data_IF_142126825456
#
_entry.id   IF_142126825456
#
_cell.length_a   1.000
_cell.length_b   1.000
_cell.length_c   1.000
_cell.angle_alpha   90.00
_cell.angle_beta   90.00
_cell.angle_gamma   90.00
#
_symmetry.space_group_name_H-M   'P 1'
#
loop_
_entity.id
_entity.type
_entity.pdbx_description
1 polymer ?
#
# COMPACT_ATOMS: atom_id res chain seq x y z
N UNK A 1 -2.40 -27.69 -1.50
CA UNK A 1 -1.16 -27.10 -2.10
C UNK A 1 -1.09 -25.75 -1.27
N UNK A 2 -0.39 -25.23 -0.43
CA UNK A 2 -0.93 -23.80 0.23
C UNK A 2 -0.33 -22.76 -0.67
N UNK A 3 -0.92 -22.14 -0.95
CA UNK A 3 -0.23 -21.08 -2.02
C UNK A 3 0.47 -20.06 -0.67
N UNK A 4 1.60 -19.67 -0.80
CA UNK A 4 1.95 -18.07 -0.04
C UNK A 4 1.10 -17.20 0.28
N UNK A 5 1.20 -16.73 1.15
CA UNK A 5 0.02 -15.52 1.39
C UNK A 5 0.70 -14.10 0.62
N UNK A 6 0.48 -13.51 -0.09
CA UNK A 6 0.94 -12.30 -0.96
C UNK A 6 0.02 -11.50 -0.16
N UNK A 7 1.17 -10.92 0.36
CA UNK A 7 1.00 -9.51 1.08
C UNK A 7 0.71 -8.49 0.34
N UNK A 8 0.57 -7.99 -0.79
CA UNK A 8 -0.15 -7.36 -1.68
C UNK A 8 -1.69 -7.53 -1.98
N UNK A 9 -2.24 -8.71 -2.25
CA UNK A 9 -3.70 -9.26 -2.02
C UNK A 9 -4.15 -9.07 -0.82
N UNK A 10 -3.51 -9.75 0.09
CA UNK A 10 -3.95 -9.79 1.65
C UNK A 10 -4.18 -8.33 2.17
N UNK A 11 -3.28 -7.37 1.84
CA UNK A 11 -3.85 -5.62 2.23
C UNK A 11 -4.93 -5.25 1.29
N UNK A 12 -4.60 -5.58 -0.30
CA UNK A 12 -5.56 -4.95 -1.20
C UNK A 12 -7.19 -5.79 -0.58
N UNK A 13 -7.08 -6.94 -0.41
CA UNK A 13 -8.91 -7.07 0.18
C UNK A 13 -9.29 -7.08 1.42
N UNK A 14 -8.31 -6.59 2.33
CA UNK A 14 -8.67 -5.98 3.34
C UNK A 14 -9.26 -4.59 3.47
N UNK A 15 -8.61 -3.47 2.47
CA UNK A 15 -9.06 -2.54 1.61
C UNK A 15 -10.08 -2.46 1.20
N UNK A 16 -10.65 -3.39 0.08
CA UNK A 16 -11.78 -3.45 -0.68
C UNK A 16 -12.85 -3.73 0.52
N UNK A 17 -12.34 -4.98 1.19
CA UNK A 17 -13.57 -5.10 2.31
C UNK A 17 -13.98 -3.49 3.14
N UNK A 18 -13.36 -3.31 4.08
CA UNK A 18 -13.55 -2.16 4.10
C UNK A 18 -14.36 -1.06 3.57
N UNK A 19 -13.87 -0.90 2.17
CA UNK A 19 -14.08 0.35 1.69
C UNK A 19 -15.86 -0.45 0.89
N UNK A 20 -16.06 -1.14 1.02
CA UNK A 20 -17.48 -1.76 0.41
C UNK A 20 -18.17 -1.57 1.79
N UNK A 21 -18.00 -2.05 2.81
CA UNK A 21 -18.80 -1.67 3.85
C UNK A 21 -19.49 -0.17 4.46
N UNK A 22 -17.83 0.70 4.23
CA UNK A 22 -17.73 2.38 4.33
C UNK A 22 -18.95 2.46 3.36
N UNK A 23 -18.55 2.28 1.84
CA UNK A 23 -20.04 2.35 1.18
C UNK A 23 -21.52 2.56 1.33
N UNK A 24 -21.52 1.42 1.82
CA UNK A 24 -22.99 0.69 2.12
C UNK A 24 -23.65 1.15 3.51
N UNK A 25 -22.82 1.52 4.19
CA UNK A 25 -22.88 2.66 5.54
C UNK A 25 -23.06 3.92 4.59
N UNK A 26 -22.34 4.77 4.33
CA UNK A 26 -22.38 5.76 3.42
C UNK A 26 -23.47 6.46 2.86
N UNK A 27 -24.05 4.94 1.99
CA UNK A 27 -25.07 5.53 1.52
C UNK A 27 -26.80 4.89 2.41
N UNK A 28 -26.76 4.15 3.28
CA UNK A 28 -28.09 4.09 3.88
C UNK A 28 -27.76 5.09 5.50
N UNK A 29 -26.98 5.41 5.67
CA UNK A 29 -26.74 6.10 6.93
C UNK A 29 -26.48 7.61 7.01
N UNK A 30 -25.49 7.84 6.13
CA UNK A 30 -24.66 9.26 5.87
C UNK A 30 -25.13 9.93 4.99
N UNK A 31 -25.06 9.49 3.46
CA UNK A 31 -25.85 10.72 2.65
C UNK A 31 -27.89 11.27 3.11
N UNK A 32 -28.22 10.06 3.11
CA UNK A 32 -29.57 10.75 3.76
C UNK A 32 -29.44 11.66 4.56
N UNK A 33 -28.76 11.93 5.69
CA UNK A 33 -28.28 13.31 6.76
C UNK A 33 -27.34 14.26 6.02
N UNK A 34 -27.32 14.27 4.96
CA UNK A 34 -26.65 15.60 4.37
C UNK A 34 -26.77 16.64 4.26
N UNK A 35 -28.71 16.70 4.80
CA UNK A 35 -29.67 17.70 4.39
C UNK A 35 -28.65 18.88 5.37
N UNK A 36 -29.19 20.31 5.08
CA UNK A 36 -28.10 21.25 5.83
C UNK A 36 -28.76 21.22 7.17
N UNK A 37 -27.99 21.09 8.04
CA UNK A 37 -28.19 20.92 9.64
C UNK A 37 -28.09 22.37 10.02
N UNK A 38 -29.42 22.81 10.49
CA UNK A 38 -29.59 24.21 11.08
C UNK A 38 -29.56 24.19 12.38
N UNK A 39 -29.60 23.43 13.18
CA UNK A 39 -29.67 23.09 14.60
C UNK A 39 -28.59 22.36 15.62
N UNK A 40 -29.23 21.91 16.68
CA UNK A 40 -28.38 21.54 18.30
C UNK A 40 -28.07 20.65 17.77
N UNK A 41 -26.83 20.50 17.63
CA UNK A 41 -25.47 19.08 17.78
C UNK A 41 -26.21 17.57 17.48
N UNK A 42 -26.06 16.70 16.69
CA UNK A 42 -26.49 15.45 16.51
C UNK A 42 -26.45 14.49 17.98
N UNK A 43 -27.74 14.00 17.75
CA UNK A 43 -27.74 12.53 19.18
C UNK A 43 -26.31 11.87 19.58
N UNK A 44 -26.24 11.41 20.59
CA UNK A 44 -25.09 10.84 21.14
C UNK A 44 -25.28 9.69 19.64
N UNK A 45 -26.20 9.28 19.80
CA UNK A 45 -26.28 7.69 18.82
C UNK A 45 -25.83 8.28 17.54
N UNK A 46 -26.14 8.84 17.01
CA UNK A 46 -25.67 9.54 15.23
C UNK A 46 -24.31 10.02 15.40
N UNK A 47 -23.49 10.35 16.62
CA UNK A 47 -22.51 10.41 16.82
C UNK A 47 -21.44 9.27 16.86
N UNK A 48 -22.11 8.60 17.39
CA UNK A 48 -21.62 7.14 17.23
C UNK A 48 -21.46 6.25 15.80
N UNK A 49 -22.39 6.56 14.89
CA UNK A 49 -22.61 6.14 13.93
C UNK A 49 -21.44 6.90 13.04
N UNK A 50 -21.35 7.82 13.35
CA UNK A 50 -20.00 8.72 12.59
C UNK A 50 -18.72 7.77 12.56
N UNK A 51 -18.61 7.89 13.72
CA UNK A 51 -17.56 7.66 14.24
C UNK A 51 -17.15 6.05 14.04
N UNK A 52 -18.12 4.95 14.10
CA UNK A 52 -18.51 3.79 13.22
C UNK A 52 -18.11 3.54 11.73
N UNK A 53 -18.37 4.81 10.78
CA UNK A 53 -17.84 5.30 9.37
C UNK A 53 -17.03 5.38 9.37
N UNK A 54 -16.03 6.57 10.55
CA UNK A 54 -14.49 7.18 10.08
C UNK A 54 -13.67 5.56 10.64
N UNK A 55 -13.87 4.68 11.16
CA UNK A 55 -13.49 3.50 11.93
C UNK A 55 -12.98 2.42 10.02
N UNK A 56 -14.52 2.00 9.67
CA UNK A 56 -14.15 1.63 8.56
C UNK A 56 -13.00 2.08 7.27
N UNK A 57 -13.72 3.38 6.94
CA UNK A 57 -13.02 3.97 6.06
C UNK A 57 -11.71 4.35 6.28
N UNK A 58 -11.15 4.62 7.35
CA UNK A 58 -9.90 5.06 7.67
C UNK A 58 -9.15 3.59 7.56
N UNK A 59 -9.67 2.28 7.75
CA UNK A 59 -8.91 1.00 7.76
C UNK A 59 -8.76 1.10 5.77
N UNK A 60 -9.77 1.27 5.32
CA UNK A 60 -9.83 0.88 3.77
C UNK A 60 -8.31 2.06 3.02
N UNK A 61 -8.33 3.31 3.41
CA UNK A 61 -7.63 4.21 3.55
C UNK A 61 -5.99 3.63 3.64
N UNK A 62 -5.78 3.28 4.98
CA UNK A 62 -4.81 2.92 5.76
C UNK A 62 -4.18 0.94 4.49
N UNK A 63 -4.91 0.54 4.39
CA UNK A 63 -5.01 -0.90 3.67
C UNK A 63 -4.52 -0.50 2.36
N UNK A 64 -5.11 0.28 1.56
CA UNK A 64 -4.72 0.35 0.21
C UNK A 64 -3.72 1.19 -0.02
N UNK A 65 -3.29 2.16 0.84
CA UNK A 65 -1.61 3.01 0.75
C UNK A 65 -0.99 1.19 0.85
N UNK A 66 -1.28 0.51 2.32
CA UNK A 66 0.04 -0.49 2.56
C UNK A 66 0.16 -1.09 1.48
N UNK A 67 -0.92 -2.00 0.76
CA UNK A 67 -0.80 -2.26 -0.38
C UNK A 67 0.03 -2.08 -1.52
N UNK A 68 0.24 -0.48 -2.01
CA UNK A 68 0.58 -0.55 -2.85
C UNK A 68 2.53 -0.05 -2.46
N UNK A 69 2.78 -0.25 -1.25
CA UNK A 69 4.35 -0.14 -0.61
C UNK A 69 4.49 -1.55 -0.52
N UNK A 70 3.86 -2.34 -0.27
CA UNK A 70 4.59 -4.05 -0.20
C UNK A 70 4.48 -4.41 -1.86
N UNK A 71 3.59 -3.69 -2.73
CA UNK A 71 3.96 -3.81 -4.25
C UNK A 71 5.30 -3.34 -4.68
N UNK A 72 5.13 -1.98 -4.49
CA UNK A 72 6.71 -1.24 -4.60
C UNK A 72 7.53 -1.73 -4.42
N UNK A 73 7.81 -2.46 -2.93
CA UNK A 73 8.73 -3.39 -2.67
C UNK A 73 9.43 -4.36 -3.44
N UNK A 74 8.18 -5.43 -3.79
CA UNK A 74 8.18 -6.37 -4.67
C UNK A 74 8.64 -5.81 -6.27
N UNK A 75 8.45 -5.27 -6.45
CA UNK A 75 8.76 -4.66 -7.68
C UNK A 75 10.59 -4.59 -7.63
N UNK A 76 11.26 -4.30 -6.72
CA UNK A 76 12.58 -3.78 -6.32
C UNK A 76 12.99 -5.35 -6.17
N UNK A 77 14.61 -5.65 -7.28
CA UNK A 77 14.83 -6.79 -7.20
C UNK A 77 16.10 -6.56 -6.38
N UNK A 78 16.66 -8.21 -5.20
CA UNK A 78 17.66 -7.42 -4.19
C UNK A 78 19.03 -7.33 -4.91
N UNK A 79 19.18 -7.51 -6.47
CA UNK A 79 20.36 -6.74 -6.50
C UNK A 79 20.18 -5.13 -7.21
N UNK A 80 19.29 -4.37 -7.21
CA UNK A 80 19.29 -3.56 -7.73
C UNK A 80 20.08 -2.40 -6.84
N UNK A 81 20.04 -1.91 -7.37
CA UNK A 81 21.22 -0.07 -6.84
C UNK A 81 20.76 1.35 -6.66
N UNK A 82 19.79 1.81 -6.43
CA UNK A 82 19.43 3.14 -6.86
C UNK A 82 20.54 4.19 -6.56
N UNK A 83 21.21 5.25 -7.44
CA UNK A 83 22.04 6.28 -7.60
C UNK A 83 21.40 7.76 -7.49
N UNK A 84 21.72 8.17 -6.41
CA UNK A 84 21.55 9.95 -6.87
C UNK A 84 22.46 10.73 -6.18
N UNK A 85 22.93 11.44 -7.07
CA UNK A 85 23.43 12.48 -6.90
C UNK A 85 23.32 13.92 -6.19
N UNK A 86 23.74 14.50 -5.51
CA UNK A 86 23.73 15.66 -5.06
C UNK A 86 24.85 16.53 -4.52
N UNK A 87 25.37 17.75 -4.74
CA UNK A 87 26.27 18.83 -4.81
C UNK A 87 27.36 17.89 -4.96
N UNK A 88 27.54 16.85 -6.00
CA UNK A 88 28.99 16.54 -6.33
C UNK A 88 29.68 14.72 -5.71
N UNK A 89 28.12 15.04 -4.80
CA UNK A 89 28.27 13.96 -3.62
C UNK A 89 27.31 12.69 -4.28
N UNK A 90 28.04 11.04 -4.65
CA UNK A 90 27.25 10.17 -5.08
C UNK A 90 26.73 9.50 -4.32
N UNK A 91 25.36 9.00 -4.09
CA UNK A 91 24.82 7.64 -3.19
C UNK A 91 24.29 6.87 -4.02
N UNK A 92 24.71 5.59 -3.42
CA UNK A 92 24.20 4.62 -3.54
C UNK A 92 23.24 3.38 -2.43
N UNK A 93 22.19 3.54 -2.88
CA UNK A 93 21.37 3.17 -2.03
C UNK A 93 20.52 1.21 -2.90
N UNK A 94 21.05 0.28 -1.90
CA UNK A 94 20.76 -0.92 -1.92
C UNK A 94 18.97 -0.75 -1.69
N UNK A 95 18.77 -2.40 -2.57
CA UNK A 95 17.02 -2.43 -2.25
C UNK A 95 16.37 -2.24 -0.67
N UNK A 96 17.43 -2.36 0.12
CA UNK A 96 16.36 -2.34 2.13
C UNK A 96 16.68 -0.82 2.20
N UNK A 97 17.85 -0.43 1.55
CA UNK A 97 17.63 1.29 1.83
C UNK A 97 16.89 1.95 0.94
N UNK A 98 16.51 1.65 -0.02
CA UNK A 98 15.29 2.15 -0.81
C UNK A 98 14.25 1.67 -0.32
N UNK A 99 13.70 0.31 0.50
CA UNK A 99 12.38 0.30 0.99
C UNK A 99 11.61 0.97 2.71
N UNK A 100 13.27 1.42 3.04
CA UNK A 100 13.03 2.00 4.65
C UNK A 100 13.31 3.43 4.10
N UNK A 101 14.05 4.36 3.34
CA UNK A 101 13.95 5.67 3.48
C UNK A 101 13.26 5.95 2.39
N UNK A 102 12.65 5.75 1.49
CA UNK A 102 12.49 6.63 -0.01
C UNK A 102 10.66 6.64 0.03
N UNK A 103 10.25 7.20 0.33
CA UNK A 103 8.59 7.79 0.04
C UNK A 103 8.23 7.05 -1.04
N UNK A 104 6.54 6.39 -1.16
CA UNK A 104 6.16 5.61 -1.73
C UNK A 104 5.99 5.95 -3.07
N UNK A 105 5.90 7.68 -3.50
CA UNK A 105 5.45 8.48 -4.63
C UNK A 105 7.27 8.97 -4.96
N UNK A 106 7.96 8.94 -4.68
CA UNK A 106 9.57 8.35 -5.08
C UNK A 106 10.14 7.32 -5.61
N UNK A 107 9.06 6.11 -5.34
CA UNK A 107 10.02 4.51 -5.05
C UNK A 107 9.14 4.57 -6.87
N UNK A 108 7.72 4.60 -6.91
CA UNK A 108 6.99 4.83 -8.13
C UNK A 108 8.00 5.52 -9.48
N UNK A 109 8.30 7.21 -9.20
CA UNK A 109 8.97 7.87 -10.00
C UNK A 109 9.82 7.75 -10.66
N UNK A 110 11.00 7.15 -9.46
CA UNK A 110 12.41 7.07 -9.92
C UNK A 110 12.91 5.53 -10.03
N UNK A 111 12.33 4.79 -8.61
CA UNK A 111 12.91 3.98 -8.51
C UNK A 111 12.09 2.46 -9.64
N UNK A 112 11.01 2.78 -9.97
CA UNK A 112 10.03 1.52 -10.41
C UNK A 112 10.10 1.61 -11.59
N UNK A 113 10.17 2.71 -12.02
CA UNK A 113 10.03 3.82 -13.70
C UNK A 113 10.97 2.28 -14.50
N UNK A 114 12.26 3.27 -14.06
CA UNK A 114 13.43 2.04 -14.61
C UNK A 114 13.46 1.07 -14.47
N UNK A 115 12.76 -0.09 -13.41
CA UNK A 115 12.61 -1.36 -13.20
C UNK A 115 11.74 -2.33 -14.18
N UNK A 116 10.39 -1.42 -14.32
CA UNK A 116 9.24 -1.67 -14.94
C UNK A 116 9.45 -1.31 -16.51
N UNK A 117 10.75 -0.44 -16.81
CA UNK A 117 9.89 0.24 -18.17
C UNK A 117 8.77 0.97 -18.13
N UNK A 118 8.30 1.59 -17.02
CA UNK A 118 6.89 2.18 -17.51
C UNK A 118 7.22 3.72 -18.13
N UNK A 119 5.85 4.52 -18.78
CA UNK A 119 6.16 5.83 -18.95
C UNK A 119 6.05 6.61 -17.44
N UNK A 120 6.12 8.03 -17.47
CA UNK A 120 6.58 9.04 -16.39
C UNK A 120 4.85 8.83 -15.68
N UNK A 121 4.78 8.16 -14.37
CA UNK A 121 3.65 7.91 -13.61
C UNK A 121 3.05 9.29 -13.42
N UNK A 122 3.68 10.41 -13.54
CA UNK A 122 3.06 11.84 -13.36
C UNK A 122 1.97 12.12 -14.52
N UNK A 123 1.81 11.48 -15.55
CA UNK A 123 1.01 11.51 -16.25
C UNK A 123 -0.03 11.03 -16.96
N UNK A 124 -0.13 10.53 -15.93
CA UNK A 124 -1.05 8.67 -15.65
C UNK A 124 -2.14 9.16 -14.96
N UNK A 125 -3.42 8.62 -15.00
CA UNK A 125 -4.85 9.59 -14.53
C UNK A 125 -5.14 8.82 -13.08
N UNK A 126 -4.03 7.59 -12.64
CA UNK A 126 -4.12 7.11 -11.55
C UNK A 126 -3.41 7.95 -10.51
N UNK A 127 -2.63 9.00 -10.82
CA UNK A 127 -1.55 9.66 -9.94
C UNK A 127 -1.62 10.88 -9.12
N UNK A 128 -2.63 11.25 -9.91
CA UNK A 128 -3.23 12.78 -8.51
C UNK A 128 -4.12 12.15 -7.86
N UNK A 129 -5.50 10.97 -7.78
CA UNK A 129 -5.92 10.50 -6.57
C UNK A 129 -4.58 9.27 -6.15
N UNK A 130 -3.84 8.94 -6.18
CA UNK A 130 -2.28 8.28 -5.38
C UNK A 130 -2.30 9.10 -4.56
N UNK A 131 -1.60 10.83 -5.01
CA UNK A 131 -0.96 11.49 -4.38
C UNK A 131 -2.05 11.93 -3.10
N UNK A 132 -3.92 12.17 -3.68
CA UNK A 132 -4.47 12.04 -2.45
C UNK A 132 -4.88 11.03 -1.36
N UNK A 133 -4.55 10.52 -1.98
CA UNK A 133 -4.41 8.83 -0.74
C UNK A 133 -3.23 9.10 0.76
N UNK A 134 -2.09 9.16 -0.11
CA UNK A 134 -0.78 9.03 0.19
C UNK A 134 -0.89 10.36 1.82
N UNK A 135 -1.26 11.90 0.48
CA UNK A 135 -1.48 12.75 1.79
C UNK A 135 -2.81 12.75 3.03
N UNK A 136 -3.64 11.87 2.48
CA UNK A 136 -4.53 11.54 3.33
C UNK A 136 -4.26 10.49 4.32
N UNK A 137 -3.31 9.53 4.14
CA UNK A 137 -2.94 8.09 4.65
C UNK A 137 -2.00 8.90 5.66
N UNK A 138 -1.14 10.23 5.39
CA UNK A 138 -0.03 10.77 6.03
C UNK A 138 -1.12 11.64 7.33
N UNK A 139 -1.95 12.19 6.79
CA UNK A 139 -2.91 12.71 7.54
C UNK A 139 -3.81 12.24 8.71
N UNK A 140 -3.55 11.20 8.72
CA UNK A 140 -4.44 9.99 9.32
C UNK A 140 -3.45 9.27 10.77
N UNK A 141 -2.24 8.81 10.20
CA UNK A 141 -1.34 8.62 10.80
C UNK A 141 -0.32 9.41 11.52
N UNK A 142 -0.15 10.75 11.22
CA UNK A 142 0.29 11.94 11.93
C UNK A 142 -0.51 13.02 12.29
N UNK A 143 -1.51 12.31 13.01
CA UNK A 143 -2.51 13.12 13.59
C UNK A 143 -2.60 14.40 13.97
N UNK A 144 -2.78 15.46 13.43
CA UNK A 144 -2.70 17.15 14.01
C UNK A 144 -4.38 17.67 13.87
N UNK A 145 -4.43 18.15 15.20
CA UNK A 145 -5.83 18.74 15.83
C UNK A 145 -5.79 19.87 14.64
N UNK A 146 -5.30 20.89 14.24
CA UNK A 146 -5.24 21.80 13.52
C UNK A 146 -6.10 21.76 11.66
N UNK A 147 -6.15 20.09 11.64
CA UNK A 147 -6.36 19.91 10.08
C UNK A 147 -7.68 18.89 10.41
N UNK A 148 -8.18 18.69 11.34
CA UNK A 148 -9.29 17.67 12.16
C UNK A 148 -10.35 18.09 11.05
N UNK A 149 -11.27 19.23 10.69
CA UNK A 149 -12.12 19.73 10.46
C UNK A 149 -12.16 18.73 8.91
N UNK A 150 -10.35 19.25 8.01
CA UNK A 150 -10.71 19.02 6.43
C UNK A 150 -10.28 17.74 6.59
N UNK A 151 -9.78 17.06 7.44
CA UNK A 151 -9.32 15.44 7.47
C UNK A 151 -10.98 14.87 7.73
N UNK A 152 -11.68 15.02 7.89
CA UNK A 152 -13.05 14.42 8.88
C UNK A 152 -14.29 14.98 7.78
N UNK A 153 -14.20 16.03 6.89
CA UNK A 153 -14.75 16.27 6.01
C UNK A 153 -14.12 15.64 4.18
N UNK A 154 -13.00 15.42 4.02
CA UNK A 154 -12.85 14.29 2.92
C UNK A 154 -12.89 13.09 3.21
N UNK A 155 -13.20 12.47 4.60
CA UNK A 155 -13.49 11.26 4.70
C UNK A 155 -14.94 11.12 4.32
N UNK A 156 -15.58 12.39 4.55
CA UNK A 156 -17.15 12.20 4.21
C UNK A 156 -17.52 12.42 2.62
N UNK A 157 -16.48 12.58 1.73
CA UNK A 157 -16.35 13.25 0.30
C UNK A 157 -16.74 11.48 -0.19
N UNK A 158 -17.93 11.68 -1.37
CA UNK A 158 -17.87 10.50 -2.31
C UNK A 158 -16.89 10.11 -2.79
N UNK A 159 -15.71 11.01 -3.18
CA UNK A 159 -14.51 11.27 -4.06
C UNK A 159 -14.07 10.14 -2.96
N UNK A 160 -13.64 9.55 -1.50
CA UNK A 160 -12.79 9.16 -1.27
C UNK A 160 -12.86 7.53 -1.71
N UNK A 161 -14.23 7.05 -2.51
CA UNK A 161 -14.54 6.01 -2.68
C UNK A 161 -13.43 5.57 -4.18
N UNK A 162 -13.44 6.60 -5.25
CA UNK A 162 -12.61 6.48 -6.15
C UNK A 162 -10.91 6.30 -5.36
N UNK A 163 -10.98 7.59 -5.02
CA UNK A 163 -9.44 7.47 -4.09
C UNK A 163 -9.20 6.26 -3.69
N UNK A 164 -9.58 5.38 -2.55
CA UNK A 164 -9.31 3.99 -2.10
C UNK A 164 -9.01 2.92 -3.50
N UNK A 165 -10.12 3.11 -4.27
CA UNK A 165 -10.55 1.70 -5.43
C UNK A 165 -9.15 2.09 -6.07
N UNK A 166 -8.27 3.32 -6.56
CA UNK A 166 -7.30 3.34 -7.34
C UNK A 166 -6.21 2.66 -7.16
N UNK A 167 -5.80 2.34 -6.09
CA UNK A 167 -4.64 1.41 -5.61
C UNK A 167 -4.68 0.11 -6.28
N UNK A 168 -6.30 -0.46 -6.87
CA UNK A 168 -6.25 -1.48 -8.05
C UNK A 168 -5.65 -1.12 -9.31
N UNK A 169 -5.74 -0.01 -9.45
CA UNK A 169 -5.83 1.14 -11.32
C UNK A 169 -4.23 0.58 -11.04
N UNK A 170 -3.63 0.78 -9.95
CA UNK A 170 -2.16 1.29 -10.11
C UNK A 170 -1.19 -0.17 -10.24
N UNK A 171 -1.82 -0.77 -9.10
CA UNK A 171 -1.17 -2.60 -9.25
C UNK A 171 -1.26 -3.41 -10.70
N UNK A 172 -2.44 -3.28 -10.91
CA UNK A 172 -3.14 -3.54 -12.64
C UNK A 172 -1.84 -2.72 -13.69
N UNK A 173 -2.11 -1.79 -13.57
CA UNK A 173 -0.96 -0.95 -14.61
C UNK A 173 0.16 -1.03 -14.75
N UNK A 174 0.74 -1.65 -13.37
CA UNK A 174 2.47 -1.65 -13.64
C UNK A 174 2.33 -3.58 -13.77
N UNK A 175 1.38 -4.32 -13.57
CA UNK A 175 1.15 -5.65 -13.92
C UNK A 175 1.01 -5.83 -15.42
N UNK A 176 0.43 -4.87 -16.02
CA UNK A 176 0.92 -4.65 -17.84
C UNK A 176 2.12 -4.51 -17.54
N UNK A 177 2.89 -4.06 -17.52
CA UNK A 177 4.24 -4.04 -17.28
C UNK A 177 4.88 -5.12 -16.91
N UNK A 178 4.77 -5.48 -16.05
CA UNK A 178 5.49 -6.64 -15.64
C UNK A 178 5.83 -7.85 -16.67
N UNK A 179 4.25 -8.27 -16.87
CA UNK A 179 4.17 -8.94 -18.10
C UNK A 179 4.75 -8.76 -19.18
N UNK A 180 4.86 -8.04 -19.38
CA UNK A 180 5.65 -7.23 -21.11
C UNK A 180 7.09 -7.54 -20.97
N UNK A 181 7.64 -6.63 -19.72
CA UNK A 181 8.89 -6.60 -19.53
C UNK A 181 9.87 -7.20 -18.18
N UNK A 182 9.24 -7.85 -17.29
CA UNK A 182 9.96 -8.32 -16.04
C UNK A 182 9.17 -9.92 -15.68
N UNK A 183 8.88 -10.68 -16.69
CA UNK A 183 8.46 -11.83 -16.24
C UNK A 183 8.68 -12.84 -15.50
N UNK A 184 9.72 -12.62 -14.98
CA UNK A 184 10.47 -13.33 -13.74
C UNK A 184 9.49 -12.65 -11.93
N UNK A 185 9.00 -11.10 -12.44
CA UNK A 185 8.18 -10.68 -11.09
C UNK A 185 7.02 -11.12 -10.86
N UNK A 186 6.46 -12.22 -11.89
CA UNK A 186 5.10 -12.69 -12.39
C UNK A 186 5.24 -13.84 -11.17
N UNK A 187 5.86 -14.32 -10.79
CA UNK A 187 5.76 -14.96 -9.31
C UNK A 187 5.59 -14.59 -8.25
N UNK A 188 5.97 -13.54 -8.06
CA UNK A 188 5.45 -11.94 -6.88
C UNK A 188 4.36 -11.62 -7.08
N UNK A 189 3.93 -11.52 -8.39
CA UNK A 189 2.70 -10.58 -8.26
C UNK A 189 1.29 -11.45 -7.32
N UNK A 190 0.42 -10.11 -7.10
CA UNK A 190 -0.62 -10.29 -6.07
C UNK A 190 -1.42 -11.41 -7.63
N UNK A 191 -2.43 -12.34 -6.63
CA UNK A 191 -3.16 -12.73 -7.08
C UNK A 191 -4.78 -11.98 -7.04
N UNK A 192 -5.72 -11.93 -7.94
CA UNK A 192 -6.84 -11.19 -8.30
C UNK A 192 -6.52 -10.06 -9.20
N UNK A 193 -5.21 -9.82 -9.94
CA UNK A 193 -4.68 -9.10 -10.70
C UNK A 193 -4.91 -9.15 -12.24
N UNK A 194 -5.12 -9.75 -12.43
CA UNK A 194 -5.17 -10.58 -13.43
C UNK A 194 -4.14 -11.49 -14.33
N UNK A 195 -3.31 -12.08 -13.19
CA UNK A 195 -2.27 -12.86 -13.82
C UNK A 195 -1.74 -14.06 -13.11
N UNK A 196 -3.25 -14.76 -12.18
CA UNK A 196 -3.03 -15.67 -11.67
C UNK A 196 -2.71 -17.20 -11.66
N UNK A 197 -2.04 -17.43 -12.83
CA UNK A 197 -1.51 -18.63 -13.41
C UNK A 197 -0.43 -19.38 -13.10
N UNK A 198 0.14 -18.20 -12.16
CA UNK A 198 1.75 -18.66 -11.51
C UNK A 198 1.32 -19.11 -10.03
N UNK A 199 2.35 -20.16 -10.19
CA UNK A 199 2.03 -21.01 -8.33
C UNK A 199 3.74 -20.82 -8.11
N UNK A 200 3.75 -19.68 -7.18
CA UNK A 200 4.62 -19.50 -6.28
C UNK A 200 5.67 -20.50 -5.17
N UNK A 201 6.43 -20.96 -5.13
CA UNK A 201 7.79 -21.94 -4.81
C UNK A 201 7.45 -21.55 -3.26
N UNK A 202 7.02 -22.03 -2.43
CA UNK A 202 6.74 -22.19 -0.38
C UNK A 202 7.76 -21.43 -0.20
N UNK A 203 9.08 -22.18 -0.17
CA UNK A 203 10.06 -22.33 0.83
C UNK A 203 11.01 -22.45 0.84
N UNK A 204 12.62 -22.33 0.12
CA UNK A 204 13.39 -23.38 0.41
C UNK A 204 13.69 -23.80 1.55
N UNK A 205 14.64 -24.78 1.33
CA UNK A 205 14.95 -25.40 2.96
C UNK A 205 16.16 -24.34 3.91
N UNK A 206 16.86 -23.79 2.89
CA UNK A 206 17.64 -22.46 3.47
C UNK A 206 16.67 -21.43 3.95
N UNK A 207 15.38 -20.73 3.58
CA UNK A 207 15.09 -19.98 4.02
C UNK A 207 13.99 -20.75 5.19
N UNK A 208 14.05 -21.89 4.90
CA UNK A 208 13.23 -22.57 6.61
C UNK A 208 13.99 -22.36 7.70
N UNK A 209 15.54 -22.88 7.53
CA UNK A 209 16.18 -22.85 8.84
C UNK A 209 16.60 -21.20 9.01
N UNK A 210 16.89 -20.52 8.17
CA UNK A 210 16.86 -18.95 8.69
C UNK A 210 15.33 -18.50 9.46
N UNK A 211 14.83 -18.72 9.23
CA UNK A 211 13.32 -18.18 9.47
C UNK A 211 13.41 -19.27 11.31
N UNK A 212 13.13 -20.31 11.20
CA UNK A 212 13.39 -21.10 12.40
C UNK A 212 14.48 -20.52 13.08
N UNK A 213 15.87 -20.35 12.72
CA UNK A 213 16.82 -19.56 13.67
C UNK A 213 16.59 -18.18 14.36
N UNK A 214 15.69 -17.29 13.81
CA UNK A 214 15.46 -16.20 13.91
C UNK A 214 14.04 -15.95 15.29
N UNK A 215 13.14 -16.83 15.10
CA UNK A 215 12.27 -17.21 15.63
C UNK A 215 12.32 -17.45 16.66
N UNK A 216 13.60 -18.29 17.45
CA UNK A 216 14.19 -18.74 18.13
C UNK A 216 15.56 -18.22 18.99
N UNK A 217 15.68 -16.97 18.68
CA UNK A 217 16.76 -15.80 18.79
C UNK A 217 18.37 -16.80 18.75
N UNK A 218 18.59 -17.95 18.13
CA UNK A 218 19.53 -18.66 18.07
C UNK A 218 20.77 -18.14 17.58
N UNK A 219 21.45 -17.48 18.34
CA UNK A 219 22.69 -16.93 17.47
C UNK A 219 23.97 -17.54 17.75
N UNK A 220 24.71 -17.71 16.71
CA UNK A 220 25.96 -18.37 16.81
C UNK A 220 26.63 -17.44 17.43
N UNK A 221 27.00 -17.15 18.61
CA UNK A 221 28.36 -17.03 19.32
C UNK A 221 28.35 -18.03 19.72
N UNK A 222 29.38 -18.56 18.68
CA UNK A 222 31.04 -19.60 19.11
C UNK A 222 31.07 -20.39 17.86
N UNK A 223 32.07 -20.72 17.14
CA UNK A 223 33.21 -21.51 16.55
C UNK A 223 32.39 -22.41 15.94
N UNK A 224 32.18 -22.35 14.27
CA UNK A 224 32.92 -23.68 13.46
C UNK A 224 33.61 -22.83 12.68
N UNK A 225 34.71 -22.40 12.99
CA UNK A 225 35.92 -22.02 12.17
C UNK A 225 36.74 -23.20 12.91
N UNK A 226 37.24 -24.43 12.22
CA UNK A 226 37.66 -25.73 12.53
C UNK A 226 36.96 -26.91 12.67
N UNK A 227 35.85 -27.89 11.75
CA UNK A 227 37.10 -29.25 10.72
C UNK A 227 36.37 -29.10 9.78
#
# INVERSE_FOLDING_TARGET
MLIQPNDVALYSNIADRCLNQAMEFYEKVILPRHKQWHGSFPSLEKQKEYYDYFEIIIQAVIFAYTALEAFANICIPAGWEYQTEANGVKTIYSKEAIERKFELREKFKKVIRPILNSPDPTREDWWMPFIELENLRNEIIHTKQSRSEERYAKLLSQSIFDMVRNHKNIIQFYGDHISKYRTELLEEYPYEFGYDDVIPGLMTDKNYWKSYKSIRNINFDKSDEEE
#
